data_IF_530054914236
#
_entry.id   IF_530054914236
#
_cell.length_a   1.000
_cell.length_b   1.000
_cell.length_c   1.000
_cell.angle_alpha   90.00
_cell.angle_beta   90.00
_cell.angle_gamma   90.00
#
_symmetry.space_group_name_H-M   'P 1'
#
loop_
_entity.id
_entity.type
_entity.pdbx_description
1 polymer ?
#
# COMPACT_ATOMS: atom_id res chain seq x y z
N UNK A 1 -5.29 6.28 49.86
CA UNK A 1 -5.69 5.37 48.38
C UNK A 1 -6.97 5.68 47.86
N UNK A 2 -7.37 6.79 47.65
CA UNK A 2 -8.66 6.72 46.77
C UNK A 2 -8.32 7.26 45.36
N UNK A 3 -7.37 6.88 44.59
CA UNK A 3 -6.85 7.68 43.47
C UNK A 3 -7.79 6.89 42.49
N UNK A 4 -7.47 5.53 42.51
CA UNK A 4 -7.87 4.78 40.93
C UNK A 4 -9.56 4.74 40.89
N UNK A 5 -10.58 4.75 42.10
CA UNK A 5 -11.67 5.15 41.90
C UNK A 5 -12.15 6.35 41.08
N UNK A 6 -11.75 7.22 41.21
CA UNK A 6 -12.20 8.61 40.57
C UNK A 6 -11.42 8.49 38.78
N UNK A 7 -10.48 7.46 38.45
CA UNK A 7 -10.60 7.91 36.78
C UNK A 7 -11.18 6.60 36.36
N UNK A 8 -11.71 5.62 36.93
CA UNK A 8 -12.80 4.60 36.79
C UNK A 8 -14.42 4.98 36.31
N UNK A 9 -14.90 5.93 37.61
CA UNK A 9 -15.96 6.35 37.46
C UNK A 9 -15.94 7.94 36.00
N UNK A 10 -15.01 8.73 36.11
CA UNK A 10 -15.06 9.36 34.97
C UNK A 10 -15.09 8.73 33.37
N UNK A 11 -14.56 7.44 33.36
CA UNK A 11 -14.22 6.96 32.33
C UNK A 11 -15.87 6.00 31.66
N UNK A 12 -16.43 5.62 33.23
CA UNK A 12 -17.73 5.28 33.04
C UNK A 12 -18.88 6.10 32.45
N UNK A 13 -18.70 7.58 33.30
CA UNK A 13 -20.02 8.64 32.87
C UNK A 13 -19.50 8.77 31.04
N UNK A 14 -18.12 9.12 30.57
CA UNK A 14 -17.88 9.17 29.64
C UNK A 14 -18.80 8.72 28.83
N UNK A 15 -18.60 6.91 28.97
CA UNK A 15 -19.18 6.03 28.41
C UNK A 15 -20.67 6.29 27.90
N UNK A 16 -21.61 7.05 29.23
CA UNK A 16 -22.66 6.91 29.23
C UNK A 16 -23.58 7.89 28.36
N UNK A 17 -22.87 9.14 28.58
CA UNK A 17 -23.36 10.54 28.20
C UNK A 17 -22.96 10.66 26.77
N UNK A 18 -21.95 10.11 26.31
CA UNK A 18 -21.19 10.05 24.72
C UNK A 18 -21.71 8.80 23.84
N UNK A 19 -22.27 7.78 24.48
CA UNK A 19 -23.10 7.10 23.98
C UNK A 19 -23.73 6.79 23.22
N UNK A 20 -24.71 7.71 22.90
CA UNK A 20 -26.22 8.59 22.27
C UNK A 20 -26.27 9.16 20.99
N UNK A 21 -25.44 9.13 19.97
CA UNK A 21 -26.50 9.51 19.05
C UNK A 21 -25.94 8.73 17.17
N UNK A 22 -26.37 7.64 17.30
CA UNK A 22 -26.74 6.62 16.19
C UNK A 22 -27.45 7.07 15.42
N UNK A 23 -27.54 8.56 14.58
CA UNK A 23 -27.72 8.23 13.56
C UNK A 23 -27.33 7.79 12.25
N UNK A 24 -27.14 6.94 12.38
CA UNK A 24 -27.37 6.15 11.34
C UNK A 24 -27.90 7.11 9.75
N UNK A 25 -27.35 7.63 8.97
CA UNK A 25 -27.40 8.04 8.07
C UNK A 25 -27.88 7.08 6.91
N UNK A 26 -29.15 6.45 6.95
CA UNK A 26 -29.85 5.88 6.06
C UNK A 26 -30.18 6.68 4.40
N UNK A 27 -28.82 6.28 3.58
CA UNK A 27 -29.04 6.78 2.66
C UNK A 27 -30.23 5.33 1.73
N UNK A 28 -31.75 6.51 2.12
CA UNK A 28 -32.54 5.88 1.46
C UNK A 28 -32.56 6.47 -0.07
N UNK A 29 -32.23 5.44 -1.31
CA UNK A 29 -32.60 5.83 -2.35
C UNK A 29 -33.65 5.97 -2.81
N UNK A 30 -34.26 7.14 -3.01
CA UNK A 30 -35.29 7.22 -3.78
C UNK A 30 -35.20 6.74 -4.92
N UNK A 31 -35.69 6.05 -5.50
CA UNK A 31 -35.61 5.72 -6.83
C UNK A 31 -36.98 6.29 -7.49
N UNK A 32 -36.74 7.74 -8.27
CA UNK A 32 -38.03 8.19 -8.90
C UNK A 32 -38.56 7.19 -10.01
N UNK A 33 -39.39 6.75 -9.81
CA UNK A 33 -40.43 5.89 -11.17
C UNK A 33 -40.50 6.72 -11.94
N UNK A 34 -39.63 6.78 -12.91
CA UNK A 34 -39.47 7.37 -14.57
C UNK A 34 -40.19 6.49 -15.25
N UNK A 35 -41.56 6.22 -15.22
CA UNK A 35 -42.21 5.86 -16.61
C UNK A 35 -42.05 4.99 -17.37
N UNK A 36 -42.34 3.44 -16.67
CA UNK A 36 -42.10 2.72 -17.95
C UNK A 36 -43.09 2.66 -18.90
N UNK A 37 -42.34 2.87 -20.15
CA UNK A 37 -42.39 2.34 -21.50
C UNK A 37 -42.35 0.93 -21.86
N UNK A 38 -42.82 -0.25 -21.46
CA UNK A 38 -42.71 -1.56 -22.43
C UNK A 38 -42.10 -1.48 -23.47
N UNK A 39 -40.54 -1.55 -23.78
CA UNK A 39 -40.24 -2.75 -25.08
C UNK A 39 -39.58 -3.80 -24.37
N UNK A 40 -40.32 -4.94 -24.95
CA UNK A 40 -39.91 -6.09 -24.87
C UNK A 40 -38.23 -6.67 -25.51
N UNK A 41 -36.95 -6.13 -24.90
CA UNK A 41 -35.97 -6.51 -25.20
C UNK A 41 -35.21 -7.46 -24.57
N UNK A 42 -34.62 -8.75 -24.82
CA UNK A 42 -34.54 -10.16 -24.06
C UNK A 42 -33.30 -9.35 -22.58
N UNK A 43 -33.60 -9.82 -21.80
CA UNK A 43 -32.62 -9.55 -21.16
C UNK A 43 -31.37 -10.28 -20.50
N UNK A 44 -30.61 -9.72 -21.52
CA UNK A 44 -29.23 -9.84 -21.06
C UNK A 44 -28.90 -9.37 -19.98
N UNK A 45 -28.72 -10.03 -18.23
CA UNK A 45 -27.99 -9.77 -17.52
C UNK A 45 -26.97 -8.92 -17.71
N UNK A 46 -27.09 -7.84 -18.10
CA UNK A 46 -25.42 -7.11 -17.71
C UNK A 46 -25.25 -7.20 -16.34
N UNK A 47 -24.22 -8.09 -15.99
CA UNK A 47 -23.50 -7.82 -14.42
C UNK A 47 -22.66 -6.67 -14.60
N UNK A 48 -23.11 -5.82 -13.86
CA UNK A 48 -23.06 -4.32 -13.20
C UNK A 48 -20.95 -4.68 -12.99
N UNK A 49 -20.41 -4.32 -13.72
CA UNK A 49 -18.75 -4.41 -13.26
C UNK A 49 -18.80 -3.79 -11.83
N UNK A 50 -18.36 -4.36 -10.66
CA UNK A 50 -18.08 -3.95 -9.70
C UNK A 50 -17.19 -1.85 -9.66
N UNK A 51 -17.60 -1.07 -8.99
CA UNK A 51 -17.25 -0.05 -8.96
C UNK A 51 -15.61 -0.06 -8.92
N UNK A 52 -14.89 -1.07 -8.08
CA UNK A 52 -13.69 -1.01 -7.58
C UNK A 52 -13.18 -2.15 -8.81
N UNK A 53 -12.76 -2.20 -10.03
CA UNK A 53 -12.47 -3.22 -10.57
C UNK A 53 -11.78 -3.00 -11.99
N UNK A 54 -10.80 -3.63 -12.76
CA UNK A 54 -10.23 -3.59 -13.85
C UNK A 54 -8.59 -3.78 -13.69
N UNK A 55 -8.02 -3.29 -14.90
CA UNK A 55 -6.90 -3.85 -14.77
C UNK A 55 -5.73 -2.09 -13.76
N UNK A 56 -6.53 -1.47 -13.98
CA UNK A 56 -5.82 -0.11 -13.20
C UNK A 56 -5.84 -0.04 -11.58
N UNK A 57 -7.33 -0.51 -11.47
CA UNK A 57 -7.62 -0.79 -9.70
C UNK A 57 -6.38 -2.22 -9.52
N UNK A 58 -6.44 -3.12 -9.83
CA UNK A 58 -5.42 -4.57 -10.08
C UNK A 58 -4.00 -3.75 -9.92
N UNK A 59 -3.91 -3.46 -10.64
CA UNK A 59 -2.33 -2.46 -10.71
C UNK A 59 -1.94 -1.68 -9.62
N UNK A 60 -2.99 -0.99 -9.17
CA UNK A 60 -2.79 -0.27 -7.97
C UNK A 60 -2.97 -1.11 -6.55
N UNK A 61 -3.53 -1.67 -6.64
CA UNK A 61 -3.63 -2.86 -5.72
C UNK A 61 -2.09 -3.41 -5.26
N UNK A 62 -1.55 -4.02 -6.67
CA UNK A 62 -0.13 -4.81 -7.09
C UNK A 62 1.14 -3.67 -6.00
N UNK A 63 0.97 -2.44 -6.53
CA UNK A 63 1.84 -1.67 -6.70
C UNK A 63 1.82 -1.21 -4.48
N UNK A 64 0.80 -1.24 -4.32
CA UNK A 64 0.40 -1.14 -2.85
C UNK A 64 1.49 -2.04 -1.99
N UNK A 65 0.52 -3.21 -2.68
CA UNK A 65 1.60 -4.75 -1.61
C UNK A 65 3.18 -4.81 -2.18
N UNK A 66 3.25 -4.59 -3.10
CA UNK A 66 4.84 -4.21 -3.45
C UNK A 66 5.57 -3.81 -3.21
N UNK A 67 5.07 -2.25 -3.01
CA UNK A 67 5.97 -1.29 -2.33
C UNK A 67 5.72 -1.39 -0.73
N UNK A 68 4.57 -1.68 -0.34
CA UNK A 68 4.86 -1.70 1.19
C UNK A 68 5.94 -3.32 1.75
N UNK A 69 6.17 -4.60 0.72
CA UNK A 69 6.75 -5.56 0.96
C UNK A 69 8.20 -4.76 0.60
N UNK A 70 8.48 -3.82 -0.04
CA UNK A 70 9.98 -3.12 -0.33
C UNK A 70 10.00 -2.61 0.89
N UNK A 71 9.36 -1.66 1.49
CA UNK A 71 9.39 -0.98 3.12
C UNK A 71 9.59 -2.29 4.19
N UNK A 72 8.90 -3.53 4.23
CA UNK A 72 9.15 -4.38 5.05
C UNK A 72 10.41 -5.12 5.03
N UNK A 73 10.57 -5.45 4.02
CA UNK A 73 12.04 -5.84 3.67
C UNK A 73 13.05 -4.80 4.07
N UNK A 74 13.56 -3.77 3.86
CA UNK A 74 14.23 -2.93 4.27
C UNK A 74 14.42 -2.29 5.43
N UNK A 75 13.01 -2.30 6.56
CA UNK A 75 13.26 -2.54 8.15
C UNK A 75 13.72 -3.86 8.77
N UNK A 76 12.86 -4.86 8.09
CA UNK A 76 13.24 -5.87 9.14
C UNK A 76 15.01 -6.11 8.34
N UNK A 77 15.69 -5.45 7.38
CA UNK A 77 16.85 -6.42 6.87
C UNK A 77 17.88 -5.15 7.80
N UNK A 78 17.52 -3.86 7.63
CA UNK A 78 17.59 -2.62 8.63
C UNK A 78 17.87 -3.03 9.94
N UNK A 79 16.87 -3.57 10.60
CA UNK A 79 16.49 -4.58 12.18
C UNK A 79 17.89 -5.39 12.47
N UNK A 80 18.28 -5.93 11.60
CA UNK A 80 18.68 -7.23 11.90
C UNK A 80 20.47 -6.60 11.83
N UNK A 81 20.59 -5.88 10.84
CA UNK A 81 21.86 -5.19 10.63
C UNK A 81 21.97 -4.51 12.06
N UNK A 82 21.01 -3.90 12.75
CA UNK A 82 21.28 -3.01 14.07
C UNK A 82 21.60 -3.80 14.79
N UNK A 83 20.64 -4.87 15.33
CA UNK A 83 20.84 -6.02 16.83
C UNK A 83 21.98 -6.55 16.55
N UNK A 84 22.24 -7.66 14.97
CA UNK A 84 23.31 -8.24 15.19
C UNK A 84 24.67 -7.85 13.89
N UNK A 85 24.91 -6.43 13.78
CA UNK A 85 25.83 -6.12 12.97
C UNK A 85 25.94 -6.77 11.61
N UNK A 86 25.21 -7.28 11.41
CA UNK A 86 24.94 -8.39 9.72
C UNK A 86 23.84 -8.10 8.97
N UNK A 87 23.57 -7.98 7.51
CA UNK A 87 22.28 -7.70 6.74
C UNK A 87 21.91 -9.57 7.25
N UNK A 88 21.12 -9.62 6.46
CA UNK A 88 20.37 -11.34 6.40
C UNK A 88 21.04 -11.89 5.05
N UNK A 89 21.71 -13.26 5.44
CA UNK A 89 22.91 -13.73 4.53
C UNK A 89 21.90 -14.35 3.32
N UNK A 90 20.67 -15.14 3.35
CA UNK A 90 19.91 -15.45 2.29
C UNK A 90 18.36 -14.65 2.12
N UNK A 91 17.40 -14.78 0.97
CA UNK A 91 16.08 -14.08 0.93
C UNK A 91 15.60 -15.21 2.08
N UNK A 92 16.29 -16.57 2.15
CA UNK A 92 15.21 -17.45 3.61
C UNK A 92 15.14 -16.70 5.41
N UNK A 93 16.30 -15.94 5.52
CA UNK A 93 16.63 -15.15 6.66
C UNK A 93 15.65 -14.10 6.75
N UNK A 94 15.65 -13.37 5.38
CA UNK A 94 14.87 -12.19 5.30
C UNK A 94 13.69 -13.18 5.53
N UNK A 95 12.77 -13.75 4.51
CA UNK A 95 11.53 -13.75 5.41
C UNK A 95 11.58 -14.18 6.59
N UNK A 96 11.93 -15.32 6.55
CA UNK A 96 12.13 -15.78 8.07
C UNK A 96 11.85 -14.36 9.68
N UNK A 97 12.68 -13.74 8.88
CA UNK A 97 12.38 -12.30 9.55
C UNK A 97 11.39 -11.60 9.69
N UNK A 98 10.40 -11.11 8.42
CA UNK A 98 9.47 -11.34 8.06
C UNK A 98 8.28 -11.33 9.08
N UNK A 99 8.36 -12.80 9.04
CA UNK A 99 7.00 -13.76 9.70
C UNK A 99 7.44 -13.55 11.35
N UNK A 100 8.57 -13.37 12.06
CA UNK A 100 9.19 -13.55 13.17
C UNK A 100 8.47 -12.40 13.57
N UNK A 101 8.53 -11.14 12.86
CA UNK A 101 7.84 -9.80 13.22
C UNK A 101 6.50 -9.16 13.01
N UNK A 102 6.16 -10.26 12.08
CA UNK A 102 4.59 -9.65 11.96
C UNK A 102 4.67 -9.01 10.83
N UNK A 103 5.52 -8.66 9.87
CA UNK A 103 5.65 -7.76 8.85
C UNK A 103 5.46 -7.89 7.60
N UNK A 104 4.78 -8.98 7.42
CA UNK A 104 4.39 -9.11 5.91
C UNK A 104 3.26 -8.09 6.12
N UNK A 105 2.83 -7.28 4.52
CA UNK A 105 1.55 -6.85 3.70
C UNK A 105 0.62 -7.32 3.85
N UNK A 106 -0.44 -6.59 4.76
CA UNK A 106 -1.69 -7.48 4.12
C UNK A 106 -1.84 -8.27 2.58
N UNK A 107 -2.52 -9.28 2.62
CA UNK A 107 -2.65 -9.51 1.15
C UNK A 107 -1.56 -10.42 0.85
N UNK A 108 -0.49 -10.42 1.31
CA UNK A 108 0.83 -11.51 0.88
C UNK A 108 0.73 -12.09 2.05
N UNK A 109 0.94 -13.21 1.44
CA UNK A 109 1.37 -14.74 2.00
C UNK A 109 2.11 -15.12 1.50
N UNK A 110 3.24 -15.95 2.88
CA UNK A 110 4.36 -16.92 2.33
C UNK A 110 3.75 -18.47 2.59
N UNK A 111 4.04 -19.11 1.10
CA UNK A 111 3.67 -20.82 0.66
C UNK A 111 5.07 -21.36 0.66
N UNK A 112 5.78 -21.98 0.61
CA UNK A 112 6.52 -23.24 0.73
C UNK A 112 7.71 -22.22 0.11
N UNK A 113 7.88 -21.55 0.91
CA UNK A 113 9.37 -19.74 0.23
C UNK A 113 8.80 -18.95 -0.88
N UNK A 114 7.15 -19.37 -1.47
CA UNK A 114 7.27 -18.31 -2.69
C UNK A 114 6.24 -17.29 -1.73
N UNK A 115 6.20 -15.79 -2.35
CA UNK A 115 5.94 -14.96 -2.33
C UNK A 115 4.36 -14.70 -2.64
N UNK A 116 3.04 -14.66 -2.14
CA UNK A 116 1.95 -14.32 -3.53
C UNK A 116 0.99 -13.99 -2.85
N UNK A 117 0.34 -12.82 -3.22
CA UNK A 117 -0.75 -12.07 -2.87
C UNK A 117 -2.37 -12.57 -4.05
N UNK A 118 -3.38 -12.31 -3.59
CA UNK A 118 -4.53 -12.49 -4.55
C UNK A 118 -4.49 -12.37 -6.05
N UNK A 119 -3.11 -11.08 -6.35
CA UNK A 119 -3.53 -10.24 -7.37
C UNK A 119 -1.94 -11.08 -8.20
N UNK A 120 -0.96 -11.67 -7.52
CA UNK A 120 0.27 -11.59 -7.66
C UNK A 120 1.22 -13.03 -7.42
N UNK A 121 2.25 -13.59 -8.14
CA UNK A 121 3.29 -14.12 -7.88
C UNK A 121 4.75 -12.75 -7.44
N UNK A 122 5.25 -13.34 -6.52
CA UNK A 122 6.08 -11.85 -5.68
C UNK A 122 7.63 -12.61 -5.76
N UNK A 123 8.34 -12.48 -6.61
CA UNK A 123 10.11 -12.46 -6.76
C UNK A 123 10.84 -11.71 -5.88
N UNK A 124 11.48 -11.96 -5.02
CA UNK A 124 12.41 -11.55 -4.40
C UNK A 124 13.77 -11.66 -4.29
N UNK A 125 14.41 -10.65 -5.35
CA UNK A 125 15.98 -11.08 -5.20
C UNK A 125 16.92 -10.19 -4.53
N UNK A 126 17.75 -10.86 -3.60
CA UNK A 126 18.30 -10.18 -2.83
C UNK A 126 19.76 -10.63 -2.95
N UNK A 127 21.04 -9.69 -2.71
CA UNK A 127 22.48 -9.54 -2.18
C UNK A 127 22.74 -9.06 -1.30
N UNK A 128 23.67 -9.98 -0.58
CA UNK A 128 24.16 -9.23 0.84
C UNK A 128 25.13 -8.06 0.38
N UNK A 129 25.93 -8.20 -0.74
CA UNK A 129 27.09 -7.43 -0.94
C UNK A 129 27.33 -6.76 -2.42
N UNK A 130 27.15 -5.98 -2.43
CA UNK A 130 26.70 -4.06 -1.55
C UNK A 130 24.62 -4.39 -1.64
N UNK A 131 24.73 -4.36 -0.27
CA UNK A 131 22.77 -4.89 0.24
C UNK A 131 21.81 -4.27 -0.90
N UNK A 132 21.30 -4.93 -1.57
CA UNK A 132 20.37 -4.79 -2.93
C UNK A 132 19.22 -5.80 -2.74
N UNK A 133 18.10 -5.75 -2.93
CA UNK A 133 17.15 -6.48 -3.36
C UNK A 133 15.89 -5.46 -4.74
N UNK A 134 15.51 -6.57 -4.64
CA UNK A 134 14.55 -6.32 -6.11
C UNK A 134 12.91 -7.05 -6.26
N UNK A 135 11.83 -6.60 -5.95
CA UNK A 135 10.67 -7.00 -5.59
C UNK A 135 9.73 -7.08 -7.24
N UNK A 136 10.06 -8.39 -7.70
CA UNK A 136 9.31 -8.54 -9.02
C UNK A 136 7.77 -8.81 -8.64
N UNK A 137 6.68 -8.24 -9.25
CA UNK A 137 5.09 -8.86 -9.18
C UNK A 137 4.69 -9.07 -10.25
N UNK A 138 4.84 -10.16 -10.84
CA UNK A 138 3.77 -11.08 -11.73
C UNK A 138 2.29 -10.86 -11.69
N UNK A 139 1.63 -10.69 -12.48
CA UNK A 139 0.41 -10.98 -12.29
C UNK A 139 -0.24 -12.27 -12.63
N UNK A 140 -1.23 -12.65 -11.82
CA UNK A 140 -2.05 -13.91 -12.02
C UNK A 140 -2.73 -14.07 -12.98
N UNK A 141 -3.57 -13.23 -13.07
CA UNK A 141 -4.44 -13.18 -13.97
C UNK A 141 -4.15 -12.64 -15.60
N UNK A 142 -5.00 -13.16 -16.92
CA UNK A 142 -4.83 -12.12 -18.26
C UNK A 142 -6.06 -11.83 -18.58
N UNK A 143 -5.68 -10.27 -18.76
CA UNK A 143 -5.03 -9.15 -19.15
C UNK A 143 -3.58 -9.13 -17.82
N UNK A 144 -4.46 -9.43 -16.81
CA UNK A 144 -3.19 -9.40 -15.32
C UNK A 144 -2.41 -7.59 -15.14
N UNK A 145 -2.68 -7.14 -16.11
CA UNK A 145 -1.87 -5.41 -16.07
C UNK A 145 -0.76 -5.91 -16.37
N UNK A 146 0.38 -4.74 -16.25
CA UNK A 146 1.58 -5.06 -16.14
C UNK A 146 2.80 -5.34 -14.94
N UNK A 147 3.82 -6.69 -15.40
CA UNK A 147 4.74 -6.30 -14.42
C UNK A 147 5.11 -5.39 -13.79
N UNK A 148 5.45 -5.47 -12.38
CA UNK A 148 6.26 -4.72 -11.84
C UNK A 148 7.58 -4.56 -11.04
N UNK A 149 8.03 -3.77 -11.13
CA UNK A 149 9.74 -4.12 -10.48
C UNK A 149 10.09 -2.92 -9.58
N UNK A 150 10.10 -3.45 -8.00
CA UNK A 150 10.65 -1.80 -7.53
C UNK A 150 12.02 -2.54 -6.95
N UNK A 151 13.02 -1.63 -6.83
CA UNK A 151 14.34 -2.15 -6.04
C UNK A 151 15.09 -1.20 -5.24
N UNK A 152 15.62 -1.86 -4.56
CA UNK A 152 16.19 -1.23 -3.19
C UNK A 152 17.97 -1.16 -3.69
N UNK A 153 18.70 0.11 -3.06
CA UNK A 153 18.48 0.83 -2.82
C UNK A 153 17.41 1.84 -4.11
N UNK A 154 16.17 2.49 -3.36
CA UNK A 154 15.69 3.27 -4.51
C UNK A 154 16.35 4.43 -5.24
N UNK A 155 15.88 4.60 -6.74
CA UNK A 155 16.38 5.06 -7.63
C UNK A 155 16.44 6.60 -7.49
N UNK A 156 16.67 7.47 -7.32
CA UNK A 156 16.44 8.70 -6.98
C UNK A 156 15.66 9.49 -7.88
N UNK A 157 14.48 9.91 -7.45
CA UNK A 157 13.18 10.27 -7.77
C UNK A 157 13.10 11.89 -7.04
N UNK A 158 11.73 12.21 -7.60
CA UNK A 158 10.90 13.49 -7.07
C UNK A 158 10.65 13.74 -5.88
N UNK A 159 10.53 14.41 -5.00
CA UNK A 159 9.56 14.45 -3.90
C UNK A 159 8.61 13.49 -3.37
N UNK A 160 8.47 12.72 -2.92
CA UNK A 160 6.93 12.31 -2.78
C UNK A 160 6.42 11.12 -3.83
N UNK A 161 7.61 10.85 -4.35
CA UNK A 161 7.56 9.92 -5.29
C UNK A 161 8.67 8.65 -5.29
N UNK A 162 8.11 7.62 -5.53
CA UNK A 162 8.78 6.57 -5.65
C UNK A 162 8.84 5.22 -7.04
N UNK A 163 10.12 5.84 -7.75
CA UNK A 163 10.50 4.87 -8.79
C UNK A 163 10.46 3.94 -9.15
N UNK A 164 9.85 2.80 -9.76
CA UNK A 164 9.44 1.77 -10.26
C UNK A 164 9.67 1.38 -11.64
N UNK A 165 9.62 -0.11 -12.28
CA UNK A 165 9.77 -0.27 -13.70
C UNK A 165 8.21 -0.94 -13.84
N UNK A 166 8.09 -1.19 -15.23
CA UNK A 166 6.93 -1.88 -15.47
C UNK A 166 7.09 -1.99 -16.94
N UNK A 167 6.75 -3.86 -17.19
CA UNK A 167 6.40 -4.15 -18.20
C UNK A 167 4.94 -4.87 -18.55
N UNK A 168 4.95 -4.65 -19.95
CA UNK A 168 3.59 -5.60 -20.39
C UNK A 168 3.90 -6.79 -20.79
N UNK A 169 2.75 -7.54 -21.26
CA UNK A 169 3.04 -9.09 -21.72
C UNK A 169 2.95 -8.92 -22.91
N UNK A 170 3.79 -9.88 -23.52
CA UNK A 170 4.51 -10.96 -23.26
C UNK A 170 6.14 -10.15 -22.15
N UNK A 171 6.41 -10.31 -21.13
CA UNK A 171 7.33 -10.12 -20.66
C UNK A 171 8.81 -10.45 -20.66
N UNK A 172 9.86 -10.14 -20.98
CA UNK A 172 11.09 -10.05 -20.74
C UNK A 172 11.61 -9.48 -19.79
N UNK A 173 12.18 -10.80 -19.06
CA UNK A 173 12.23 -10.21 -17.75
C UNK A 173 14.40 -10.03 -17.58
N UNK A 174 14.49 -9.02 -17.20
CA UNK A 174 15.83 -8.30 -17.03
C UNK A 174 16.39 -8.70 -16.23
N UNK A 175 18.08 -8.55 -16.28
CA UNK A 175 18.90 -9.23 -14.99
C UNK A 175 18.73 -8.85 -14.20
N UNK A 176 19.07 -9.85 -13.07
CA UNK A 176 18.44 -9.59 -11.75
C UNK A 176 19.70 -8.17 -11.61
N UNK A 177 19.36 -7.19 -10.78
CA UNK A 177 20.13 -6.52 -10.26
C UNK A 177 21.14 -5.84 -11.54
N UNK A 178 20.33 -5.63 -12.60
CA UNK A 178 20.38 -4.95 -14.07
C UNK A 178 20.86 -3.46 -14.01
N UNK A 179 21.52 -2.38 -14.65
CA UNK A 179 21.46 -1.29 -14.55
C UNK A 179 20.34 -0.56 -15.06
N UNK A 180 19.36 0.88 -14.41
CA UNK A 180 18.04 1.42 -15.30
C UNK A 180 18.44 0.87 -17.02
N UNK A 181 19.29 1.48 -17.42
CA UNK A 181 19.45 1.41 -19.25
C UNK A 181 19.37 -0.15 -19.46
N UNK A 182 20.05 -1.21 -18.97
CA UNK A 182 19.45 -2.39 -19.31
C UNK A 182 17.95 -2.92 -19.15
N UNK A 183 17.75 -2.61 -17.89
CA UNK A 183 16.21 -2.66 -17.81
C UNK A 183 15.17 -2.27 -19.01
N UNK A 184 15.58 -1.26 -19.60
CA UNK A 184 14.63 -0.44 -20.05
C UNK A 184 14.75 -0.82 -21.74
N UNK A 185 16.00 -1.64 -21.92
CA UNK A 185 16.42 -2.30 -23.12
C UNK A 185 16.19 -3.11 -23.11
N UNK A 186 15.31 -4.10 -22.05
CA UNK A 186 14.59 -5.00 -22.05
C UNK A 186 13.06 -4.40 -22.07
N UNK A 187 13.13 -3.43 -22.91
CA UNK A 187 10.70 -2.90 -22.93
C UNK A 187 10.44 -2.51 -21.83
N UNK A 188 11.28 -2.85 -20.50
CA UNK A 188 10.48 -1.74 -19.21
C UNK A 188 10.37 -0.45 -19.21
N UNK A 189 9.36 -0.06 -18.84
CA UNK A 189 9.33 1.90 -18.77
C UNK A 189 9.66 2.16 -17.25
N UNK A 190 10.20 3.28 -17.16
CA UNK A 190 9.93 3.93 -15.80
C UNK A 190 8.86 4.68 -15.58
N UNK A 191 8.73 3.96 -14.48
CA UNK A 191 7.33 4.96 -13.94
C UNK A 191 7.29 5.84 -12.23
N UNK A 192 6.92 6.63 -11.96
CA UNK A 192 6.96 6.92 -10.84
C UNK A 192 4.99 6.63 -10.36
N UNK A 193 5.52 6.39 -8.60
CA UNK A 193 4.03 6.24 -7.67
C UNK A 193 4.19 7.52 -7.08
N UNK A 194 3.41 8.38 -7.61
CA UNK A 194 3.17 9.80 -6.49
C UNK A 194 2.00 9.42 -5.39
N UNK A 195 2.57 9.45 -4.14
CA UNK A 195 1.49 9.98 -2.71
C UNK A 195 0.62 11.00 -3.29
N UNK A 196 -0.30 11.34 -3.18
CA UNK A 196 -1.21 12.35 -3.10
C UNK A 196 -0.54 13.56 -2.12
N UNK A 197 0.06 13.90 -2.70
CA UNK A 197 1.15 15.53 -2.18
C UNK A 197 0.26 16.08 -1.83
N UNK A 198 -0.89 17.00 -0.94
CA UNK A 198 -1.65 18.13 -1.23
C UNK A 198 -0.46 18.95 -1.85
N UNK A 199 -0.75 19.92 -2.72
CA UNK A 199 0.41 20.43 -3.55
C UNK A 199 0.71 21.85 -2.54
N UNK A 200 1.79 22.15 -2.00
CA UNK A 200 2.32 23.05 -0.80
C UNK A 200 1.77 24.44 -1.53
N UNK A 201 0.49 24.67 -1.67
CA UNK A 201 0.72 26.17 -2.16
C UNK A 201 0.35 27.07 -0.58
N UNK A 202 -0.03 28.10 -1.48
CA UNK A 202 -0.03 28.84 0.08
C UNK A 202 -1.15 29.06 1.09
N UNK A 203 -2.24 28.60 0.93
CA UNK A 203 -3.33 27.85 1.34
C UNK A 203 -2.96 26.68 2.13
N UNK A 204 -2.35 25.88 1.56
CA UNK A 204 -1.88 24.29 2.80
C UNK A 204 -1.26 24.67 3.78
N UNK A 205 -0.02 25.79 3.18
CA UNK A 205 0.90 26.46 4.19
C UNK A 205 0.04 26.71 5.29
N UNK A 206 -0.65 28.18 4.99
CA UNK A 206 -1.21 28.65 5.93
C UNK A 206 -1.77 27.93 7.05
N UNK A 207 -3.03 26.77 6.25
CA UNK A 207 -4.17 25.46 7.19
C UNK A 207 -2.90 25.12 8.19
N UNK A 208 -1.62 24.55 7.69
CA UNK A 208 -0.73 24.26 8.48
C UNK A 208 -0.22 24.38 9.49
N UNK A 209 -0.05 26.03 9.58
CA UNK A 209 0.42 26.73 10.57
C UNK A 209 -0.71 27.17 11.45
N UNK A 210 -1.70 27.58 10.98
CA UNK A 210 -3.23 27.80 12.04
C UNK A 210 -3.24 26.31 12.91
N UNK A 211 -2.78 25.34 12.19
CA UNK A 211 -3.10 24.05 12.75
C UNK A 211 -2.32 23.92 13.97
N UNK A 212 -0.92 24.26 13.40
CA UNK A 212 0.66 23.93 14.42
C UNK A 212 0.18 25.21 15.76
N UNK A 213 -0.44 26.13 15.34
CA UNK A 213 -0.26 27.34 16.13
C UNK A 213 -1.68 26.18 17.56
N UNK A 214 -3.10 26.29 16.85
CA UNK A 214 -3.99 25.15 17.76
C UNK A 214 -3.28 24.40 18.06
N UNK A 215 -2.38 23.70 18.00
CA UNK A 215 -2.12 22.32 18.92
C UNK A 215 -0.90 23.11 19.84
N UNK A 216 -0.37 24.20 19.74
CA UNK A 216 0.65 24.74 20.89
C UNK A 216 -0.09 25.20 21.75
N UNK A 217 -1.69 26.22 21.19
CA UNK A 217 -2.16 26.94 22.39
C UNK A 217 -3.05 26.24 22.86
N UNK A 218 -3.45 24.57 23.01
CA UNK A 218 -3.29 23.46 23.62
C UNK A 218 -3.27 22.66 24.99
N UNK A 219 -1.54 23.14 24.31
CA UNK A 219 -0.23 22.30 25.19
C UNK A 219 -0.19 23.50 26.28
N UNK A 220 -0.21 24.60 25.99
CA UNK A 220 0.10 25.49 27.18
C UNK A 220 -0.72 26.20 28.17
N UNK A 221 -1.60 25.54 27.68
CA UNK A 221 -3.05 25.49 29.12
C UNK A 221 -3.39 24.27 29.73
N UNK A 222 -2.02 23.76 30.19
CA UNK A 222 -2.18 22.51 31.02
C UNK A 222 -0.95 22.65 31.83
#
# INVERSE_FOLDING_TARGET
MITPLLVVAFYFTARIFYGGNDKTVQLKFVENPSEQTAASGTSTVETSKPVLSGEAYETAVRLRESGALLMAVSLSSFEEFRVNGRFPATVNEILAGLQKRSLLPPGIEIKDGVLSSTLSELKLNYRAEPFSFEILSLPISNPGGSAILFRFPLPPAEANSVMYFEARNPVQMPAQFGTSEQITAAGWKIRHWRGEAMPLNETVIRDLREQDEWVRSRNQGR
#
